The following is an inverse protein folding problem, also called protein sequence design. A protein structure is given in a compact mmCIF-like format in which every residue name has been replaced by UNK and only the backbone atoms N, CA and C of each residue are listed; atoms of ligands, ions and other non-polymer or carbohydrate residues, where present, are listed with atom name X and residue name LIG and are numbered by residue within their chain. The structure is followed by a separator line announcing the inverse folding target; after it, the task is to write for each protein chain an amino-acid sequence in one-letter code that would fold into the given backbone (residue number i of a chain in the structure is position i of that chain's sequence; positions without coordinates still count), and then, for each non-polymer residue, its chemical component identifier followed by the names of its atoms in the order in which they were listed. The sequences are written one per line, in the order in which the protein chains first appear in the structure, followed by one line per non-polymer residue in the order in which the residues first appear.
data_IF_210179446884
#
_entry.id   IF_210179446884
#
_cell.length_a   1.000
_cell.length_b   1.000
_cell.length_c   1.000
_cell.angle_alpha   90.00
_cell.angle_beta   90.00
_cell.angle_gamma   90.00
#
_symmetry.space_group_name_H-M   'P 1'
#
loop_
_entity.id
_entity.type
_entity.pdbx_description
1 polymer ?
#
# COMPACT_ATOMS: atom_id res chain seq x y z
N UNK A 1 14.08 -15.89 -9.85
CA UNK A 1 13.09 -16.49 -9.15
C UNK A 1 11.85 -15.69 -8.31
N UNK A 2 12.63 -14.87 -7.62
CA UNK A 2 12.18 -13.41 -6.31
C UNK A 2 11.13 -12.43 -6.94
N UNK A 3 11.20 -11.92 -8.57
CA UNK A 3 10.62 -11.60 -9.29
C UNK A 3 9.34 -12.03 -9.41
N UNK A 4 9.47 -13.72 -9.72
CA UNK A 4 8.27 -13.77 -10.54
C UNK A 4 7.04 -14.36 -9.33
N UNK A 5 7.93 -15.00 -8.30
CA UNK A 5 6.99 -14.95 -6.77
C UNK A 5 5.93 -13.79 -6.59
N UNK A 6 7.26 -12.70 -6.39
CA UNK A 6 6.26 -11.14 -5.50
C UNK A 6 5.38 -11.19 -6.99
N UNK A 7 5.34 -11.04 -8.27
CA UNK A 7 4.36 -11.34 -8.93
C UNK A 7 3.03 -11.71 -9.14
N UNK A 8 3.32 -12.68 -8.46
CA UNK A 8 2.20 -13.97 -8.45
C UNK A 8 1.67 -13.68 -7.26
N UNK A 9 2.11 -13.42 -5.96
CA UNK A 9 1.51 -13.10 -5.08
C UNK A 9 0.82 -11.91 -5.29
N UNK A 10 1.26 -10.60 -5.97
CA UNK A 10 0.79 -9.06 -5.79
C UNK A 10 -0.69 -9.67 -6.75
N UNK A 11 -0.66 -10.51 -7.82
CA UNK A 11 -1.80 -10.88 -8.66
C UNK A 11 -2.77 -11.44 -8.24
N UNK A 12 -2.30 -11.89 -7.09
CA UNK A 12 -3.13 -12.75 -5.94
C UNK A 12 -4.01 -12.05 -5.09
N UNK A 13 -3.31 -11.09 -4.48
CA UNK A 13 -3.57 -10.04 -3.67
C UNK A 13 -4.81 -8.81 -4.38
N UNK A 14 -4.32 -8.88 -5.45
CA UNK A 14 -5.57 -7.87 -6.21
C UNK A 14 -6.71 -8.95 -6.71
N UNK A 15 -6.65 -10.31 -6.77
CA UNK A 15 -7.63 -11.20 -6.84
C UNK A 15 -8.72 -11.32 -5.75
N UNK A 16 -8.44 -11.13 -4.42
CA UNK A 16 -8.73 -11.15 -3.15
C UNK A 16 -9.35 -9.81 -2.83
N UNK A 17 -8.82 -8.81 -3.38
CA UNK A 17 -9.21 -7.47 -3.59
C UNK A 17 -10.91 -7.58 -4.03
N UNK A 18 -10.30 -7.99 -5.60
CA UNK A 18 -11.62 -8.18 -6.36
C UNK A 18 -12.67 -9.13 -5.76
N UNK A 19 -12.77 -10.00 -5.23
CA UNK A 19 -13.67 -10.98 -4.60
C UNK A 19 -14.35 -10.77 -3.23
N UNK A 20 -13.78 -9.10 -2.63
CA UNK A 20 -14.01 -8.61 -1.58
C UNK A 20 -13.52 -9.48 -0.14
N UNK A 21 -12.61 -10.20 -0.18
CA UNK A 21 -12.28 -11.00 0.81
C UNK A 21 -11.24 -9.63 1.44
N UNK A 22 -10.50 -8.77 0.55
CA UNK A 22 -9.48 -7.93 1.64
C UNK A 22 -10.08 -6.33 0.77
N UNK A 23 -9.94 -5.26 2.02
CA UNK A 23 -10.89 -3.72 1.63
C UNK A 23 -9.23 -3.44 1.07
N UNK A 24 -9.66 -2.98 0.16
CA UNK A 24 -8.16 -1.74 -0.52
C UNK A 24 -8.23 -0.24 0.00
N UNK A 25 -7.31 -0.09 0.58
CA UNK A 25 -6.83 1.60 0.40
C UNK A 25 -6.31 1.96 -0.39
N UNK A 26 -6.98 3.39 -0.98
CA UNK A 26 -6.45 4.30 -1.64
C UNK A 26 -6.33 5.63 -1.42
N UNK A 27 -4.90 6.15 -2.03
CA UNK A 27 -4.85 7.57 -1.31
C UNK A 27 -4.64 8.43 -2.23
N UNK A 28 -4.48 10.03 -2.11
CA UNK A 28 -3.90 11.21 -2.81
C UNK A 28 -2.21 10.91 -3.33
N UNK A 29 -1.71 10.21 -2.79
CA UNK A 29 -0.06 10.21 -2.37
C UNK A 29 -0.20 9.10 -3.56
N UNK A 30 -0.93 8.04 -3.93
CA UNK A 30 -0.84 7.05 -5.42
C UNK A 30 -1.64 7.85 -6.10
N UNK A 31 -2.20 9.10 -6.06
CA UNK A 31 -3.01 9.43 -6.96
C UNK A 31 -2.12 10.45 -8.06
N UNK A 32 -1.26 11.05 -7.14
CA UNK A 32 0.05 11.75 -7.34
C UNK A 32 1.00 11.34 -7.87
N UNK A 33 1.48 10.04 -7.48
CA UNK A 33 2.68 9.45 -7.98
C UNK A 33 2.14 9.00 -9.32
N UNK A 34 0.93 8.05 -9.15
CA UNK A 34 0.23 7.71 -10.90
C UNK A 34 0.72 8.53 -12.13
N UNK A 35 0.07 10.12 -11.24
CA UNK A 35 -0.56 10.77 -12.72
C UNK A 35 1.42 11.66 -13.00
N UNK A 36 2.39 11.27 -12.25
CA UNK A 36 3.78 11.44 -12.64
C UNK A 36 4.41 10.28 -13.76
N UNK A 37 3.36 9.21 -13.88
CA UNK A 37 4.15 7.86 -14.96
C UNK A 37 3.73 7.85 -16.38
N UNK A 38 5.00 8.24 -16.99
CA UNK A 38 5.43 8.29 -18.21
C UNK A 38 4.45 7.74 -19.31
N UNK A 39 3.49 6.56 -18.99
CA UNK A 39 2.93 5.63 -19.84
C UNK A 39 1.45 5.72 -19.60
N UNK A 40 0.71 6.48 -20.47
CA UNK A 40 -0.96 6.71 -20.30
C UNK A 40 -1.91 5.44 -19.99
N UNK A 41 -1.26 4.03 -21.00
CA UNK A 41 -2.04 3.13 -20.78
C UNK A 41 -1.67 2.37 -18.89
N UNK A 42 -0.72 2.60 -18.26
CA UNK A 42 0.02 2.40 -16.91
C UNK A 42 -1.27 3.63 -16.54
N UNK A 43 -1.25 4.84 -16.31
CA UNK A 43 -1.84 5.46 -15.70
C UNK A 43 -3.68 5.34 -15.15
N UNK A 44 -4.10 4.57 -16.60
CA UNK A 44 -5.53 4.55 -16.69
C UNK A 44 -6.07 3.04 -16.07
N UNK A 45 -4.93 2.08 -16.37
CA UNK A 45 -4.86 0.87 -15.78
C UNK A 45 -4.87 0.83 -13.91
N UNK A 46 -4.29 1.87 -13.29
CA UNK A 46 -3.94 1.94 -12.09
C UNK A 46 -5.29 3.18 -11.53
N UNK A 47 -5.65 4.21 -12.20
CA UNK A 47 -6.72 4.55 -11.78
C UNK A 47 -7.86 3.78 -11.77
N UNK A 48 -8.44 2.82 -13.03
CA UNK A 48 -9.68 2.46 -13.15
C UNK A 48 -9.58 1.19 -12.21
N UNK A 49 -8.21 0.70 -11.21
CA UNK A 49 -8.11 -0.26 -10.71
C UNK A 49 -8.31 0.06 -9.24
N UNK A 50 -8.16 1.07 -8.97
CA UNK A 50 -8.57 1.84 -7.72
C UNK A 50 -10.00 2.17 -7.53
N UNK A 51 -9.98 2.95 -8.39
CA UNK A 51 -11.63 3.55 -8.45
C UNK A 51 -12.66 2.33 -8.43
N UNK A 52 -12.79 1.30 -9.23
CA UNK A 52 -13.28 0.12 -8.93
C UNK A 52 -13.17 -0.76 -7.87
N UNK A 53 -12.05 -0.93 -6.93
CA UNK A 53 -11.95 -1.76 -6.00
C UNK A 53 -11.42 -0.96 -4.78
N UNK A 54 -10.86 0.17 -4.30
CA UNK A 54 -11.00 0.58 -3.19
C UNK A 54 -12.14 0.51 -1.98
N UNK A 55 -12.21 -0.04 -1.28
CA UNK A 55 -12.95 0.08 -0.22
C UNK A 55 -13.03 1.76 0.27
N UNK A 56 -12.08 2.36 0.65
CA UNK A 56 -11.51 3.54 1.16
C UNK A 56 -10.51 4.47 0.35
N UNK A 57 -10.52 6.01 0.23
CA UNK A 57 -9.81 6.52 0.21
C UNK A 57 -9.73 7.57 0.89
N UNK A 58 -8.57 8.14 1.14
CA UNK A 58 -7.13 8.63 2.30
C UNK A 58 -6.98 9.95 0.74
N UNK A 59 -8.32 11.11 0.94
CA UNK A 59 -8.23 12.40 0.04
C UNK A 59 -7.30 13.51 0.50
N UNK A 60 -6.98 14.56 -0.56
CA UNK A 60 -6.48 15.53 -0.43
C UNK A 60 -6.65 16.33 1.05
N UNK A 61 -7.88 16.46 1.38
CA UNK A 61 -8.17 17.06 2.62
C UNK A 61 -7.97 16.76 3.86
N UNK A 62 -7.21 15.50 3.98
CA UNK A 62 -6.87 14.45 4.65
C UNK A 62 -4.79 15.15 4.88
N UNK A 63 -4.45 15.88 4.08
CA UNK A 63 -2.82 16.02 3.80
C UNK A 63 -2.31 16.79 4.89
N UNK A 64 -2.54 17.52 5.88
CA UNK A 64 -2.22 18.24 7.23
C UNK A 64 -1.98 16.80 7.66
N UNK A 65 -3.08 16.12 8.34
CA UNK A 65 -3.26 15.00 9.24
C UNK A 65 -2.07 14.46 9.06
N UNK A 66 -1.88 13.47 7.81
CA UNK A 66 -1.11 12.81 7.08
C UNK A 66 0.41 13.18 7.14
N UNK A 67 0.59 14.42 6.62
CA UNK A 67 1.78 15.19 6.87
C UNK A 67 2.55 14.81 8.39
N UNK A 68 1.62 15.30 9.24
CA UNK A 68 1.92 15.31 10.43
C UNK A 68 2.46 13.94 10.89
N UNK A 69 1.72 13.11 10.54
CA UNK A 69 2.23 11.22 10.40
C UNK A 69 3.26 11.09 9.90
N UNK A 70 3.70 11.49 8.59
CA UNK A 70 4.68 11.45 7.58
C UNK A 70 6.04 12.04 8.32
N UNK A 71 5.97 13.19 8.94
CA UNK A 71 7.17 13.73 9.64
C UNK A 71 7.65 13.21 10.75
N UNK A 72 6.95 12.25 11.46
CA UNK A 72 7.49 11.62 11.98
C UNK A 72 8.30 10.22 11.39
N UNK A 73 7.62 9.56 10.48
CA UNK A 73 7.99 8.46 10.08
C UNK A 73 9.45 8.71 9.24
N UNK A 74 9.87 9.89 8.58
CA UNK A 74 10.75 10.80 8.06
C UNK A 74 12.07 10.85 9.02
N UNK A 75 11.66 10.68 10.37
CA UNK A 75 12.74 11.17 11.19
C UNK A 75 13.44 9.47 11.26
N UNK A 76 12.67 8.59 11.13
CA UNK A 76 13.39 7.15 10.89
C UNK A 76 14.42 7.03 9.56
N UNK A 77 14.55 7.84 8.83
CA UNK A 77 15.39 8.00 7.10
C UNK A 77 14.37 7.48 6.22
N UNK A 78 13.16 7.52 6.31
CA UNK A 78 12.25 6.96 4.98
C UNK A 78 11.81 7.99 4.65
N UNK A 79 12.16 7.71 2.95
CA UNK A 79 11.99 9.39 2.12
C UNK A 79 10.29 9.92 1.90
N UNK A 80 10.42 10.44 1.79
CA UNK A 80 9.74 12.25 2.04
C UNK A 80 8.12 11.27 1.43
N UNK A 81 8.05 10.81 0.01
CA UNK A 81 6.93 9.85 -0.18
C UNK A 81 6.68 8.74 0.13
N UNK A 82 7.55 7.77 0.48
CA UNK A 82 7.31 6.31 0.71
C UNK A 82 6.88 6.78 2.36
N UNK A 83 7.07 7.89 2.90
CA UNK A 83 6.38 8.01 4.12
C UNK A 83 4.92 8.45 4.37
N UNK A 84 4.76 9.42 3.10
CA UNK A 84 3.21 9.81 2.79
C UNK A 84 2.42 8.49 2.46
N UNK A 85 2.99 7.45 1.72
CA UNK A 85 2.33 6.17 1.45
C UNK A 85 1.62 5.27 3.03
N UNK A 86 2.92 5.50 3.86
CA UNK A 86 2.90 5.15 5.25
C UNK A 86 1.85 5.75 5.92
N UNK A 87 2.13 6.97 5.70
CA UNK A 87 0.95 7.45 6.67
C UNK A 87 -0.17 7.87 5.77
N UNK A 88 -0.50 7.12 5.33
CA UNK A 88 -1.89 7.24 4.61
C UNK A 88 -2.43 5.84 5.27
N UNK A 89 -1.45 5.02 5.42
CA UNK A 89 -1.74 3.71 5.45
C UNK A 89 -2.40 3.69 6.93
N UNK A 90 -1.29 4.06 7.95
CA UNK A 90 -1.50 4.23 9.30
C UNK A 90 -2.82 5.46 9.83
N UNK A 91 -3.34 6.45 8.94
CA UNK A 91 -4.62 7.20 9.18
C UNK A 91 -5.37 6.68 8.76
N UNK A 92 -5.95 5.67 7.56
CA UNK A 92 -6.83 4.81 7.22
C UNK A 92 -6.49 3.43 8.14
N UNK A 93 -5.82 3.30 9.45
CA UNK A 93 -6.11 2.12 10.08
C UNK A 93 -6.29 0.93 9.05
N UNK A 94 -5.55 1.05 8.01
CA UNK A 94 -4.87 -0.17 7.59
C UNK A 94 -3.97 -1.25 7.92
N UNK A 95 -4.38 -2.71 8.32
CA UNK A 95 -3.37 -3.42 9.04
C UNK A 95 -2.56 -4.04 8.20
N UNK A 96 -2.16 -3.89 7.08
CA UNK A 96 -1.29 -3.76 6.14
C UNK A 96 -0.39 -2.95 5.10
N UNK A 97 0.52 -2.78 4.97
CA UNK A 97 1.24 -2.05 4.49
C UNK A 97 2.13 -3.09 3.30
N UNK A 98 1.66 -3.16 1.78
CA UNK A 98 2.55 -4.11 1.05
C UNK A 98 3.52 -3.34 0.10
N UNK A 99 4.37 -3.94 0.25
CA UNK A 99 6.00 -3.65 -0.47
C UNK A 99 6.97 -4.65 -0.60
N UNK A 100 7.31 -4.49 -1.80
CA UNK A 100 8.60 -4.64 -2.44
C UNK A 100 10.34 -3.99 -2.19
N UNK A 101 9.68 -2.63 -1.32
CA UNK A 101 10.98 -1.79 -0.93
C UNK A 101 11.93 -2.52 0.04
N UNK A 102 12.84 -2.83 -0.41
CA UNK A 102 13.79 -3.23 0.73
C UNK A 102 14.47 -2.25 2.08
N UNK A 103 14.26 -0.84 1.30
CA UNK A 103 14.22 0.11 3.05
C UNK A 103 12.83 0.30 3.42
N UNK A 104 11.89 0.18 3.01
CA UNK A 104 10.54 0.68 3.49
C UNK A 104 10.26 -0.59 4.60
N UNK A 105 10.62 -1.68 4.17
CA UNK A 105 10.85 -3.27 4.93
C UNK A 105 11.29 -2.93 5.93
N UNK A 106 11.95 -2.00 6.74
CA UNK A 106 13.12 -1.98 7.54
C UNK A 106 12.26 -0.97 8.37
N UNK A 107 11.17 -0.25 7.82
CA UNK A 107 10.66 0.90 9.00
C UNK A 107 9.68 -0.19 9.72
N UNK A 108 9.64 -0.24 10.91
CA UNK A 108 8.61 -0.75 12.04
C UNK A 108 7.74 0.03 12.96
N UNK A 109 6.64 -0.19 12.45
CA UNK A 109 5.55 0.97 13.19
C UNK A 109 4.80 -0.62 13.94
N UNK A 110 4.24 0.29 15.19
CA UNK A 110 3.12 -0.84 16.51
C UNK A 110 1.86 -0.52 15.38
N UNK A 111 1.35 0.40 14.52
CA UNK A 111 0.19 0.76 14.03
C UNK A 111 -0.05 0.46 12.96
N UNK A 112 0.99 -0.47 12.28
CA UNK A 112 0.91 -1.28 10.83
C UNK A 112 1.89 -1.91 10.39
N UNK A 113 1.50 -3.57 10.05
CA UNK A 113 2.66 -4.39 9.56
C UNK A 113 2.85 -3.94 8.30
N UNK A 114 4.25 -4.28 7.83
CA UNK A 114 5.09 -3.92 6.79
C UNK A 114 5.91 -5.30 6.16
N UNK A 115 4.77 -5.61 5.35
CA UNK A 115 5.13 -7.06 4.31
C UNK A 115 5.58 -7.08 2.68
N UNK A 116 6.22 -8.05 1.97
CA UNK A 116 6.36 -8.19 1.14
C UNK A 116 4.72 -8.60 0.66
N UNK A 117 4.00 -9.29 -0.83
CA UNK A 117 3.45 -9.65 -1.12
C UNK A 117 3.24 -10.75 -0.91
N UNK A 118 4.77 -12.05 -0.61
CA UNK A 118 4.71 -12.96 -0.48
C UNK A 118 4.41 -13.65 1.23
N UNK A 119 4.98 -12.74 1.75
CA UNK A 119 5.03 -12.80 3.14
C UNK A 119 3.48 -12.43 3.62
N UNK A 120 2.77 -11.38 2.79
CA UNK A 120 1.22 -11.26 3.56
C UNK A 120 0.53 -12.71 2.78
N UNK A 121 0.47 -13.18 2.04
CA UNK A 121 -0.13 -14.39 1.27
C UNK A 121 0.53 -15.22 2.58
N UNK A 122 1.38 -15.67 2.90
CA UNK A 122 1.49 -16.70 4.02
C UNK A 122 0.58 -16.82 5.44
N UNK A 123 0.76 -14.99 5.70
CA UNK A 123 0.49 -14.36 6.93
C UNK A 123 -1.01 -14.79 6.66
N UNK A 124 -1.76 -14.93 5.42
CA UNK A 124 -3.61 -15.09 5.48
C UNK A 124 -3.51 -16.24 5.86
N UNK A 125 -3.12 -17.47 5.22
CA UNK A 125 -3.08 -18.70 5.22
C UNK A 125 -3.41 -19.40 6.24
N UNK A 126 -1.80 -18.88 7.41
CA UNK A 126 -1.74 -19.37 8.83
C UNK A 126 -2.64 -18.92 9.47
N UNK A 127 -3.66 -17.94 9.09
CA UNK A 127 -4.26 -17.66 9.92
C UNK A 127 -5.59 -18.30 9.42
N UNK A 128 -5.92 -18.54 8.49
CA UNK A 128 -7.26 -19.19 8.16
C UNK A 128 -7.31 -21.08 8.55
N UNK A 129 -5.84 -21.68 9.05
CA UNK A 129 -5.63 -22.35 9.74
C UNK A 129 -5.98 -22.62 11.26
N UNK A 130 -6.38 -21.83 12.16
CA UNK A 130 -6.62 -21.64 13.43
C UNK A 130 -7.97 -21.41 13.32
#
# INVERSE_FOLDING_TARGET
MRIHLETEAKLHIQDMVRRGDLELVASFALTYENAKNRFAHKREAISKYMEANASYYVGKEKDKEVAKIAENIKLTGIKDMDAFHIACAIFSESDFFITTDDRVLKYKSEKIEIVTPGEFIRRMEEKDDE
#
